data_IF_533236572549
#
_entry.id   IF_533236572549
#
_cell.length_a   1.000
_cell.length_b   1.000
_cell.length_c   1.000
_cell.angle_alpha   90.00
_cell.angle_beta   90.00
_cell.angle_gamma   90.00
#
_symmetry.space_group_name_H-M   'P 1'
#
loop_
_entity.id
_entity.type
_entity.pdbx_description
1 polymer ?
#
# COMPACT_ATOMS: atom_id res chain seq x y z
N UNK A 1 4.16 -53.74 -34.01
CA UNK A 1 3.32 -53.66 -33.67
C UNK A 1 2.27 -52.05 -33.43
N UNK A 2 1.71 -51.82 -34.67
CA UNK A 2 1.55 -50.37 -34.94
C UNK A 2 0.22 -49.75 -34.17
N UNK A 3 1.03 -48.47 -33.91
CA UNK A 3 -0.05 -48.12 -32.76
C UNK A 3 -1.32 -47.34 -33.52
N UNK A 4 -2.85 -47.92 -33.25
CA UNK A 4 -3.82 -47.19 -34.14
C UNK A 4 -4.25 -45.82 -34.05
N UNK A 5 -4.89 -45.35 -34.94
CA UNK A 5 -5.67 -43.79 -34.51
C UNK A 5 -6.10 -43.54 -33.49
N UNK A 6 -6.94 -44.63 -33.38
CA UNK A 6 -7.76 -44.46 -32.01
C UNK A 6 -7.28 -44.26 -30.73
N UNK A 7 -6.00 -45.33 -30.63
CA UNK A 7 -5.34 -45.02 -29.56
C UNK A 7 -4.32 -43.35 -29.10
N UNK A 8 -3.93 -43.46 -29.72
CA UNK A 8 -3.27 -41.83 -30.51
C UNK A 8 -4.52 -40.82 -30.04
N UNK A 9 -5.34 -41.01 -30.45
CA UNK A 9 -7.05 -39.73 -29.98
C UNK A 9 -7.26 -39.93 -28.79
N UNK A 10 -7.52 -41.01 -28.12
CA UNK A 10 -7.38 -41.11 -26.65
C UNK A 10 -6.84 -40.21 -25.82
N UNK A 11 -5.33 -40.88 -25.58
CA UNK A 11 -4.98 -40.03 -25.20
C UNK A 11 -4.06 -38.77 -25.66
N UNK A 12 -4.48 -38.02 -26.56
CA UNK A 12 -4.84 -36.31 -26.73
C UNK A 12 -5.93 -36.21 -26.26
N UNK A 13 -7.10 -36.47 -26.66
CA UNK A 13 -7.62 -36.69 -25.74
C UNK A 13 -7.73 -35.79 -24.30
N UNK A 14 -7.55 -37.15 -22.96
CA UNK A 14 -6.85 -37.42 -21.86
C UNK A 14 -5.95 -36.21 -21.62
N UNK A 15 -4.74 -36.08 -21.86
CA UNK A 15 -3.93 -34.87 -22.23
C UNK A 15 -4.47 -33.50 -22.36
N UNK A 16 -5.78 -33.08 -23.27
CA UNK A 16 -6.14 -32.39 -23.56
C UNK A 16 -6.97 -31.88 -22.35
N UNK A 17 -7.88 -32.57 -21.60
CA UNK A 17 -9.01 -32.73 -20.87
C UNK A 17 -7.84 -32.07 -19.21
N UNK A 18 -6.67 -33.06 -18.77
CA UNK A 18 -5.67 -32.81 -17.89
C UNK A 18 -5.27 -31.42 -18.22
N UNK A 19 -4.54 -30.86 -19.23
CA UNK A 19 -3.81 -29.41 -19.43
C UNK A 19 -5.33 -28.32 -19.37
N UNK A 20 -6.19 -28.27 -20.03
CA UNK A 20 -7.74 -27.80 -19.44
C UNK A 20 -7.61 -27.53 -18.63
N UNK A 21 -7.60 -28.19 -17.53
CA UNK A 21 -8.08 -28.69 -16.06
C UNK A 21 -7.00 -27.83 -15.26
N UNK A 22 -5.74 -28.46 -15.38
CA UNK A 22 -4.23 -27.64 -15.04
C UNK A 22 -4.28 -26.05 -14.75
N UNK A 23 -4.52 -25.42 -16.42
CA UNK A 23 -4.14 -23.89 -16.66
C UNK A 23 -4.67 -23.47 -15.73
N UNK A 24 -5.95 -23.21 -15.11
CA UNK A 24 -6.76 -22.34 -14.34
C UNK A 24 -5.87 -22.20 -13.34
N UNK A 25 -5.70 -24.07 -12.20
CA UNK A 25 -5.52 -24.04 -11.27
C UNK A 25 -4.29 -23.60 -11.01
N UNK A 26 -3.18 -23.42 -12.04
CA UNK A 26 -2.00 -22.84 -11.82
C UNK A 26 -1.73 -21.73 -11.46
N UNK A 27 -2.95 -20.87 -12.32
CA UNK A 27 -3.46 -19.41 -12.04
C UNK A 27 -3.68 -18.94 -11.10
N UNK A 28 -4.71 -19.62 -10.10
CA UNK A 28 -5.43 -19.07 -9.10
C UNK A 28 -4.08 -19.29 -7.99
N UNK A 29 -3.47 -20.73 -7.87
CA UNK A 29 -2.55 -20.85 -7.18
C UNK A 29 -1.00 -19.56 -7.14
N UNK A 30 -0.57 -19.27 -8.13
CA UNK A 30 0.29 -18.00 -8.71
C UNK A 30 -0.08 -16.75 -8.23
N UNK A 31 -1.77 -16.30 -8.33
CA UNK A 31 -2.42 -15.35 -7.47
C UNK A 31 -1.94 -15.47 -5.63
N UNK A 32 -2.56 -16.43 -5.14
CA UNK A 32 -2.64 -16.84 -4.07
C UNK A 32 -1.87 -16.61 -3.50
N UNK A 33 -0.10 -17.19 -4.28
CA UNK A 33 0.98 -16.91 -3.69
C UNK A 33 1.76 -14.99 -3.74
N UNK A 34 1.13 -14.59 -5.20
CA UNK A 34 1.44 -12.78 -5.30
C UNK A 34 0.38 -12.60 -3.97
N UNK A 35 -0.88 -12.51 -3.24
CA UNK A 35 -1.18 -12.33 -2.26
C UNK A 35 -0.58 -12.34 -1.01
N UNK A 36 0.12 -13.71 -1.02
CA UNK A 36 0.83 -13.84 0.19
C UNK A 36 1.90 -13.25 0.40
N UNK A 37 3.05 -12.54 -0.66
CA UNK A 37 3.46 -12.09 -0.46
C UNK A 37 2.86 -10.05 -0.23
N UNK A 38 2.14 -10.26 -0.66
CA UNK A 38 1.77 -8.71 -0.40
C UNK A 38 1.22 -8.59 0.82
N UNK A 39 1.22 -9.47 1.77
CA UNK A 39 0.46 -9.99 3.38
C UNK A 39 1.35 -9.74 3.48
N UNK A 40 2.79 -10.82 3.81
CA UNK A 40 4.20 -10.42 4.03
C UNK A 40 4.81 -9.17 3.92
N UNK A 41 4.70 -8.16 2.91
CA UNK A 41 5.32 -6.75 2.91
C UNK A 41 4.50 -6.00 3.63
N UNK A 42 3.63 -5.98 3.98
CA UNK A 42 2.69 -5.05 4.68
C UNK A 42 2.73 -5.71 6.36
N UNK A 43 3.20 -6.58 6.67
CA UNK A 43 3.51 -7.45 7.90
C UNK A 43 4.60 -6.81 8.35
N UNK A 44 5.85 -6.53 7.56
CA UNK A 44 7.62 -6.06 7.46
C UNK A 44 7.19 -4.77 7.75
N UNK A 45 6.40 -3.80 7.04
CA UNK A 45 5.36 -2.98 7.54
C UNK A 45 5.27 -2.09 8.43
N UNK A 46 4.23 -2.83 9.09
CA UNK A 46 3.81 -2.93 9.99
C UNK A 46 4.56 -3.17 11.24
N UNK A 47 5.80 -3.91 11.29
CA UNK A 47 6.49 -4.43 12.66
C UNK A 47 7.40 -3.42 12.56
N UNK A 48 7.76 -2.60 11.13
CA UNK A 48 9.13 -1.11 11.16
C UNK A 48 7.83 -0.39 11.82
N UNK A 49 6.58 0.27 11.44
CA UNK A 49 5.93 1.44 11.74
C UNK A 49 5.54 1.02 13.35
N UNK A 50 5.75 -0.51 13.65
CA UNK A 50 5.82 -0.53 15.64
C UNK A 50 7.18 -0.25 16.04
N UNK A 51 8.25 -0.72 15.35
CA UNK A 51 9.46 -0.57 15.85
C UNK A 51 9.66 1.21 15.86
N UNK A 52 9.49 1.31 15.12
CA UNK A 52 9.72 3.05 15.13
C UNK A 52 8.37 4.04 16.05
N UNK A 53 7.33 3.72 16.33
CA UNK A 53 6.62 4.14 17.41
C UNK A 53 7.23 3.31 19.00
N UNK A 54 7.73 2.42 19.07
CA UNK A 54 8.49 1.90 20.19
C UNK A 54 10.27 2.77 20.46
N UNK A 55 10.48 2.99 19.39
CA UNK A 55 11.83 4.35 19.56
C UNK A 55 11.29 5.10 19.46
N UNK A 56 10.53 6.05 19.62
CA UNK A 56 10.06 7.73 19.18
C UNK A 56 8.77 8.27 19.76
N UNK A 57 8.05 7.13 20.47
CA UNK A 57 6.93 7.18 21.40
C UNK A 57 5.91 7.22 20.93
N UNK A 58 5.84 7.41 19.16
CA UNK A 58 5.02 7.83 18.03
C UNK A 58 5.04 7.38 16.75
N UNK A 59 3.97 7.29 15.84
CA UNK A 59 4.08 6.65 14.69
C UNK A 59 4.63 7.94 13.64
N UNK A 60 5.49 7.54 12.58
CA UNK A 60 5.80 8.74 11.96
C UNK A 60 4.96 9.21 11.27
N UNK A 61 5.04 10.71 11.13
CA UNK A 61 4.15 11.22 10.26
C UNK A 61 3.83 11.13 8.85
N UNK A 62 2.62 11.36 8.36
CA UNK A 62 2.11 10.42 7.12
C UNK A 62 3.24 11.20 5.94
N UNK A 63 3.65 12.64 6.04
CA UNK A 63 4.57 13.46 5.02
C UNK A 63 4.60 14.70 5.93
N UNK A 64 5.78 15.22 5.82
CA UNK A 64 6.35 16.48 6.05
C UNK A 64 6.21 17.39 5.47
N UNK A 65 5.94 18.63 5.44
CA UNK A 65 6.22 20.31 4.60
C UNK A 65 6.10 19.74 3.39
N UNK A 66 4.66 18.96 2.87
CA UNK A 66 4.01 18.77 1.61
C UNK A 66 3.85 20.26 1.06
N UNK A 67 4.29 20.35 -0.50
CA UNK A 67 3.48 21.14 -1.45
C UNK A 67 2.17 20.99 -1.76
N UNK A 68 1.17 22.17 -2.18
CA UNK A 68 2.02 23.42 -2.30
C UNK A 68 1.89 24.49 -1.08
N UNK A 69 1.34 23.85 0.59
CA UNK A 69 1.34 24.32 1.60
C UNK A 69 2.67 24.85 2.28
N UNK A 70 3.89 24.17 1.71
CA UNK A 70 4.78 24.74 2.11
C UNK A 70 5.66 24.37 0.45
N UNK A 71 5.81 25.97 0.20
CA UNK A 71 6.19 26.24 -1.74
C UNK A 71 8.05 25.58 -1.82
N UNK A 72 8.93 25.48 -0.38
CA UNK A 72 9.75 24.69 -0.56
C UNK A 72 9.98 23.50 0.66
N UNK A 73 8.95 22.57 0.91
CA UNK A 73 8.71 21.87 1.68
C UNK A 73 9.24 20.44 0.88
N UNK A 74 10.07 19.91 2.12
CA UNK A 74 10.32 18.41 2.40
C UNK A 74 9.60 17.25 1.26
N UNK A 75 8.54 17.34 1.72
CA UNK A 75 7.74 16.52 0.96
C UNK A 75 8.06 14.98 0.98
N UNK A 76 8.67 14.49 2.45
CA UNK A 76 9.18 13.55 2.47
C UNK A 76 7.89 12.26 2.96
N UNK A 77 8.09 11.08 2.85
CA UNK A 77 7.18 10.52 3.37
C UNK A 77 6.86 9.60 4.47
N UNK A 78 6.39 9.33 5.17
CA UNK A 78 6.59 7.95 6.42
C UNK A 78 7.11 7.29 6.40
N UNK A 79 7.62 6.40 5.21
CA UNK A 79 7.95 5.79 4.27
C UNK A 79 9.59 5.56 4.88
N UNK A 80 9.88 7.50 4.64
CA UNK A 80 11.60 7.15 4.25
C UNK A 80 11.64 7.36 6.02
N UNK A 81 11.13 7.15 6.59
CA UNK A 81 11.56 7.55 8.40
C UNK A 81 11.33 5.90 8.93
N UNK A 82 10.74 4.61 8.03
CA UNK A 82 11.01 3.41 8.88
C UNK A 82 11.79 2.92 8.09
N UNK A 83 12.80 2.91 7.06
CA UNK A 83 13.61 2.30 6.61
C UNK A 83 14.50 1.72 7.05
N UNK A 84 14.99 2.48 8.30
CA UNK A 84 15.91 1.79 9.21
C UNK A 84 15.52 0.37 10.07
N UNK A 85 13.52 0.71 10.38
CA UNK A 85 13.12 -0.83 11.20
C UNK A 85 12.87 -1.95 9.54
N UNK A 86 13.75 -1.25 8.50
CA UNK A 86 13.23 -2.36 7.35
C UNK A 86 14.56 -3.22 6.89
N UNK A 87 15.38 -2.69 7.86
CA UNK A 87 17.04 -2.98 7.68
C UNK A 87 18.05 -2.55 6.27
N UNK A 88 17.01 -1.61 6.35
CA UNK A 88 17.15 0.01 5.00
C UNK A 88 18.25 0.64 5.67
N UNK A 89 18.94 0.92 7.03
CA UNK A 89 19.62 1.79 7.55
C UNK A 89 20.60 2.30 6.30
N UNK A 90 21.42 1.94 5.47
CA UNK A 90 22.21 2.04 4.56
C UNK A 90 21.85 2.54 3.57
N UNK A 91 20.41 2.69 3.05
CA UNK A 91 20.05 3.35 2.20
C UNK A 91 19.51 5.02 3.23
N UNK A 92 18.49 4.76 4.22
CA UNK A 92 18.22 5.68 5.41
C UNK A 92 19.61 7.40 5.41
N UNK A 93 20.55 6.07 5.17
CA UNK A 93 21.82 7.41 6.10
C UNK A 93 22.07 8.38 4.55
N UNK A 94 21.98 7.50 3.46
CA UNK A 94 22.14 8.15 2.09
C UNK A 94 21.20 9.68 2.03
N UNK A 95 20.17 9.76 2.58
CA UNK A 95 18.94 10.50 2.85
C UNK A 95 19.21 11.46 3.31
N UNK A 96 19.39 12.86 2.73
CA UNK A 96 19.38 14.56 3.44
C UNK A 96 18.14 14.44 3.89
N UNK A 97 17.50 14.16 5.02
CA UNK A 97 16.23 14.87 5.35
C UNK A 97 15.97 16.00 5.71
N UNK A 98 16.77 17.19 5.50
CA UNK A 98 17.23 18.64 5.04
C UNK A 98 16.59 19.32 3.83
N UNK A 99 16.33 18.31 2.94
CA UNK A 99 16.30 18.58 1.45
C UNK A 99 14.93 17.65 1.07
N UNK A 100 14.53 18.24 -0.13
CA UNK A 100 13.18 17.84 -0.39
C UNK A 100 13.76 16.29 -1.07
N UNK A 101 12.37 15.15 -1.45
CA UNK A 101 12.29 14.18 -1.57
C UNK A 101 13.08 14.25 -3.16
N UNK A 102 13.14 15.00 -3.91
CA UNK A 102 13.33 15.10 -5.20
C UNK A 102 14.28 16.16 -5.87
N UNK A 103 14.83 16.29 -4.10
CA UNK A 103 16.36 17.43 -4.42
C UNK A 103 17.60 16.33 -5.04
N UNK A 104 18.26 16.78 -6.16
CA UNK A 104 19.16 16.17 -6.67
C UNK A 104 20.17 15.40 -5.98
N UNK A 105 20.26 15.72 -4.51
CA UNK A 105 20.98 15.16 -3.59
C UNK A 105 20.56 13.58 -2.80
N UNK A 106 19.25 14.01 -2.98
CA UNK A 106 18.28 12.56 -3.02
C UNK A 106 18.08 11.59 -3.72
N UNK A 107 18.13 11.50 -5.19
CA UNK A 107 18.22 11.34 -6.27
C UNK A 107 17.84 10.24 -6.37
N UNK A 108 19.46 9.89 -6.70
CA UNK A 108 19.83 8.10 -5.95
C UNK A 108 19.40 7.59 -5.04
N UNK A 109 19.28 7.84 -3.47
CA UNK A 109 18.38 7.22 -2.72
C UNK A 109 17.49 6.67 -2.97
N UNK A 110 16.19 8.00 -3.36
CA UNK A 110 15.13 7.76 -3.94
C UNK A 110 14.87 6.85 -5.00
N UNK A 111 15.74 6.41 -6.06
CA UNK A 111 15.85 5.50 -7.16
C UNK A 111 15.92 4.14 -6.77
N UNK A 112 16.33 3.86 -5.77
CA UNK A 112 15.99 2.66 -4.82
C UNK A 112 15.10 1.68 -5.08
N UNK A 113 14.71 0.56 -6.32
CA UNK A 113 13.46 -0.20 -5.75
C UNK A 113 13.51 -1.01 -4.54
N UNK A 114 12.60 -0.69 -3.54
CA UNK A 114 12.51 -1.96 -2.32
C UNK A 114 11.35 -2.64 -2.53
N UNK A 115 12.06 -4.45 -2.63
CA UNK A 115 11.04 -5.07 -2.92
C UNK A 115 9.48 -5.44 -1.87
N UNK A 116 10.46 -4.95 -0.49
CA UNK A 116 8.79 -4.94 0.31
C UNK A 116 7.58 -3.55 0.10
N UNK A 117 8.24 -2.60 -0.94
CA UNK A 117 7.48 -1.91 -0.59
C UNK A 117 6.55 -1.77 -2.54
N UNK A 118 6.70 -3.61 -3.16
CA UNK A 118 6.39 -3.32 -4.43
C UNK A 118 5.49 -4.71 -4.04
N UNK A 119 4.11 -4.51 -4.89
CA UNK A 119 3.45 -5.97 -4.81
C UNK A 119 3.75 -6.75 -6.46
N UNK A 120 3.55 -7.92 -6.37
CA UNK A 120 4.06 -8.77 -7.69
C UNK A 120 3.02 -8.49 -8.82
N UNK A 121 1.73 -8.38 -8.17
CA UNK A 121 0.45 -8.53 -8.95
C UNK A 121 0.48 -7.08 -9.69
N UNK A 122 1.18 -6.13 -9.64
CA UNK A 122 1.84 -4.79 -10.13
C UNK A 122 2.18 -4.47 -11.04
N UNK A 123 1.92 -4.88 -12.73
CA UNK A 123 2.40 -4.61 -13.82
C UNK A 123 3.32 -3.59 -13.63
N UNK A 124 5.06 -3.76 -13.40
CA UNK A 124 5.87 -2.82 -13.83
C UNK A 124 7.27 -3.15 -14.25
N UNK A 125 8.16 -2.82 -15.27
CA UNK A 125 8.97 -3.35 -15.62
C UNK A 125 10.50 -3.14 -14.89
N UNK A 126 10.54 -2.26 -14.08
CA UNK A 126 11.79 -1.68 -13.51
C UNK A 126 11.56 -1.57 -11.60
N UNK A 127 10.66 -1.53 -11.43
CA UNK A 127 10.00 -1.29 -9.41
C UNK A 127 10.36 0.41 -9.84
N UNK A 128 10.07 1.22 -10.34
CA UNK A 128 10.50 2.55 -10.50
C UNK A 128 9.05 3.05 -10.90
N UNK A 129 9.11 4.57 -10.63
CA UNK A 129 7.78 5.64 -10.89
C UNK A 129 8.32 6.70 -11.33
N UNK A 130 8.44 7.59 -12.87
CA UNK A 130 9.20 8.76 -13.03
C UNK A 130 10.89 8.41 -12.44
N UNK A 131 11.81 7.64 -12.50
CA UNK A 131 12.94 7.14 -11.94
C UNK A 131 13.54 7.18 -10.05
N UNK A 132 12.05 6.89 -9.45
CA UNK A 132 12.40 7.04 -8.25
C UNK A 132 11.45 5.59 -8.17
N UNK A 133 12.41 4.42 -6.62
CA UNK A 133 11.36 3.67 -6.24
C UNK A 133 10.40 3.38 -5.97
N UNK A 134 9.21 2.84 -6.64
CA UNK A 134 8.05 2.55 -6.67
C UNK A 134 7.26 2.52 -4.92
N UNK A 135 6.01 2.19 -4.43
CA UNK A 135 5.51 1.83 -3.87
C UNK A 135 4.48 1.62 -4.30
N UNK A 136 3.78 0.05 -3.99
CA UNK A 136 2.08 0.33 -3.97
C UNK A 136 1.40 -0.11 -2.36
N UNK A 137 1.93 0.60 -1.52
CA UNK A 137 1.57 0.40 0.01
C UNK A 137 1.92 2.25 -0.25
N UNK A 138 0.14 2.79 0.02
CA UNK A 138 0.00 4.30 0.48
C UNK A 138 -0.74 4.79 2.07
N UNK A 139 -0.34 5.48 2.57
CA UNK A 139 -0.77 5.78 3.70
C UNK A 139 -2.01 6.10 4.20
N UNK A 140 -3.21 5.88 4.74
CA UNK A 140 -4.41 6.48 4.50
C UNK A 140 -4.26 7.61 5.87
N UNK A 141 -4.57 8.67 4.86
CA UNK A 141 -4.51 10.13 5.27
C UNK A 141 -5.87 10.34 5.90
N UNK A 142 -7.40 9.64 5.65
CA UNK A 142 -8.57 10.17 5.98
C UNK A 142 -9.49 9.32 4.81
N UNK A 143 -10.83 9.59 4.87
CA UNK A 143 -11.54 9.15 4.06
C UNK A 143 -12.83 11.08 3.39
N UNK A 144 -13.26 10.48 2.37
CA UNK A 144 -14.12 11.06 1.72
C UNK A 144 -15.68 10.65 1.37
N UNK A 145 -15.48 9.63 1.72
CA UNK A 145 -16.99 8.91 1.45
C UNK A 145 -18.15 9.42 2.23
N UNK A 146 -17.80 9.75 3.55
CA UNK A 146 -18.90 9.86 4.67
C UNK A 146 -18.36 11.66 4.93
N UNK A 147 -17.29 12.07 4.53
CA UNK A 147 -16.77 13.15 5.60
C UNK A 147 -16.78 14.31 4.47
N UNK A 148 -16.18 15.57 4.92
CA UNK A 148 -15.54 16.14 4.16
C UNK A 148 -14.83 16.24 2.99
N UNK A 149 -13.88 16.83 1.90
CA UNK A 149 -13.05 16.83 1.45
C UNK A 149 -11.82 17.25 2.21
N UNK A 150 -10.87 15.95 1.64
CA UNK A 150 -9.27 16.29 2.45
C UNK A 150 -9.36 16.10 3.86
N UNK A 151 -10.19 15.02 4.73
CA UNK A 151 -10.51 15.49 6.20
C UNK A 151 -9.04 14.76 6.85
N UNK A 152 -8.36 15.44 7.55
CA UNK A 152 -6.93 14.40 8.44
C UNK A 152 -7.29 14.09 9.00
N UNK A 153 -8.36 13.04 8.73
CA UNK A 153 -9.08 12.31 9.80
C UNK A 153 -8.53 10.51 10.09
N UNK A 154 -7.72 9.79 9.36
CA UNK A 154 -6.59 9.07 9.21
C UNK A 154 -5.59 8.69 9.75
N UNK A 155 -4.42 8.30 9.91
CA UNK A 155 -3.35 7.69 10.68
C UNK A 155 -2.08 8.61 10.01
N UNK A 156 -2.04 8.37 8.79
CA UNK A 156 -0.81 8.80 7.84
C UNK A 156 -1.11 10.96 7.85
N UNK A 157 -0.85 11.38 8.94
CA UNK A 157 -1.10 12.69 8.47
C UNK A 157 -0.02 14.01 8.32
N UNK A 158 -0.45 14.54 7.40
CA UNK A 158 0.69 15.68 6.93
C UNK A 158 1.24 16.26 8.41
N UNK A 159 2.77 16.51 8.99
CA UNK A 159 3.45 17.60 9.48
C UNK A 159 2.71 17.16 11.46
N UNK A 160 2.41 16.04 11.18
CA UNK A 160 1.47 15.11 12.76
C UNK A 160 1.97 13.71 12.95
N UNK A 161 2.77 13.75 13.80
CA UNK A 161 3.33 12.44 14.48
C UNK A 161 1.91 12.09 15.74
N UNK A 162 1.20 11.12 15.58
CA UNK A 162 0.17 10.49 16.63
C UNK A 162 0.95 9.49 16.99
N UNK A 163 0.10 8.85 18.00
CA UNK A 163 0.64 8.04 18.93
C UNK A 163 -0.32 6.51 19.06
N UNK A 164 -0.62 5.79 19.90
CA UNK A 164 -1.26 4.59 19.72
C UNK A 164 -2.67 5.20 20.63
N UNK A 165 -2.83 5.55 21.72
CA UNK A 165 -3.45 6.84 22.79
C UNK A 165 -4.40 7.66 21.75
N UNK A 166 -4.18 8.00 20.38
CA UNK A 166 -4.68 9.03 18.94
C UNK A 166 -5.68 8.23 18.46
N UNK A 167 -5.94 7.20 18.50
CA UNK A 167 -6.54 5.59 17.72
C UNK A 167 -8.07 5.42 18.25
N UNK A 168 -9.17 6.10 18.67
CA UNK A 168 -10.11 6.16 19.25
C UNK A 168 -11.03 5.50 18.96
N UNK A 169 -11.22 4.91 17.59
CA UNK A 169 -11.89 4.23 16.69
C UNK A 169 -11.45 2.62 17.06
N UNK A 170 -10.08 2.26 17.99
CA UNK A 170 -9.40 1.38 17.97
C UNK A 170 -8.95 1.15 17.08
N UNK A 171 -7.37 0.14 17.67
CA UNK A 171 -6.27 -0.53 16.67
C UNK A 171 -6.68 -0.98 15.56
N UNK A 172 -7.28 -2.34 15.93
CA UNK A 172 -8.00 -3.31 15.53
C UNK A 172 -9.33 -2.46 13.95
N UNK A 173 -9.50 -1.64 14.44
CA UNK A 173 -10.59 -0.52 13.50
C UNK A 173 -10.09 -0.17 12.63
N UNK A 174 -8.84 0.22 13.15
CA UNK A 174 -8.38 1.98 12.07
C UNK A 174 -6.97 1.07 10.98
N UNK A 175 -7.26 1.61 10.07
CA UNK A 175 -6.10 1.18 8.70
C UNK A 175 -5.44 2.32 8.94
N UNK A 176 -3.88 1.83 8.51
CA UNK A 176 -3.33 3.13 8.78
C UNK A 176 -2.31 2.54 7.42
N UNK A 177 -2.03 1.49 6.17
CA UNK A 177 -1.46 1.31 5.63
C UNK A 177 -2.37 0.56 4.79
N UNK A 178 -2.95 0.90 3.09
CA UNK A 178 -2.91 -0.42 2.06
C UNK A 178 -2.40 -0.17 0.95
N UNK A 179 -2.55 -1.28 0.49
CA UNK A 179 -2.61 -1.16 -1.42
C UNK A 179 -2.83 0.26 -1.97
N UNK A 180 -2.12 0.29 -3.07
CA UNK A 180 -1.96 1.89 -3.47
C UNK A 180 -1.58 1.53 -4.94
N UNK A 181 -1.66 0.64 -5.80
CA UNK A 181 -1.17 0.27 -6.73
C UNK A 181 -1.43 1.28 -8.17
N UNK A 182 -0.32 1.53 -8.65
CA UNK A 182 -0.19 2.06 -10.15
C UNK A 182 -0.86 3.83 -10.04
N UNK A 183 -0.41 4.55 -9.04
CA UNK A 183 -0.62 6.00 -9.36
C UNK A 183 0.65 6.57 -9.16
N UNK A 184 0.31 7.72 -10.07
CA UNK A 184 2.04 8.49 -10.19
C UNK A 184 2.64 9.10 -9.26
N UNK A 185 1.83 8.94 -8.07
CA UNK A 185 2.37 9.60 -7.20
C UNK A 185 3.35 8.94 -5.94
N UNK A 186 2.56 7.07 -6.17
CA UNK A 186 3.09 6.24 -6.04
C UNK A 186 4.85 5.99 -5.52
N UNK A 187 5.63 6.83 -5.14
CA UNK A 187 7.03 6.52 -4.94
C UNK A 187 7.33 6.00 -3.34
N UNK A 188 8.09 5.69 -2.92
CA UNK A 188 8.35 5.28 -1.53
C UNK A 188 8.41 6.41 -0.86
N UNK A 189 9.17 7.61 -1.26
CA UNK A 189 10.03 8.84 -0.59
C UNK A 189 9.16 9.82 -1.26
N UNK A 190 8.13 9.67 -1.58
CA UNK A 190 7.39 11.11 -1.89
C UNK A 190 6.27 11.21 -1.07
N UNK A 191 6.24 12.20 -0.43
CA UNK A 191 5.07 13.08 0.79
C UNK A 191 3.42 12.87 0.46
N UNK A 192 3.60 12.70 -1.25
CA UNK A 192 1.77 12.70 -1.42
C UNK A 192 1.61 11.13 -1.86
N UNK A 193 2.44 10.34 -1.42
CA UNK A 193 2.44 8.45 -1.13
C UNK A 193 1.36 8.66 -0.07
N UNK A 194 -0.05 9.41 0.36
CA UNK A 194 -1.19 9.10 0.77
C UNK A 194 -1.92 9.64 0.13
N UNK A 195 -3.41 9.18 0.62
CA UNK A 195 -4.81 9.17 0.38
C UNK A 195 -5.61 9.27 1.07
N UNK A 196 -6.65 9.80 0.76
CA UNK A 196 -7.88 9.91 1.43
C UNK A 196 -9.08 8.89 0.59
N UNK A 197 -9.63 8.01 1.13
CA UNK A 197 -10.80 6.93 0.73
C UNK A 197 -11.68 7.53 -0.02
N UNK A 198 -11.82 7.67 -1.07
CA UNK A 198 -13.23 8.10 -1.63
C UNK A 198 -13.89 7.28 -2.29
N UNK A 199 -13.95 6.46 -3.11
CA UNK A 199 -14.13 5.66 -3.89
C UNK A 199 -14.38 4.23 -3.20
N UNK A 200 -15.73 3.27 -4.24
CA UNK A 200 -15.37 2.03 -3.81
C UNK A 200 -13.37 1.56 -4.14
N UNK A 201 -13.15 -0.02 -3.03
CA UNK A 201 -11.68 -0.47 -3.39
C UNK A 201 -11.99 -0.82 -4.85
N UNK A 202 -10.64 -0.24 -5.70
CA UNK A 202 -10.56 -0.81 -7.25
C UNK A 202 -11.41 0.25 -8.41
N UNK A 203 -12.29 1.19 -7.69
CA UNK A 203 -13.38 1.47 -8.33
C UNK A 203 -13.65 3.16 -8.57
N UNK A 204 -11.85 3.67 -8.24
CA UNK A 204 -11.89 5.00 -7.96
C UNK A 204 -11.46 5.78 -9.76
N UNK A 205 -11.52 6.69 -10.14
CA UNK A 205 -11.32 6.86 -11.43
C UNK A 205 -9.73 7.38 -11.72
N UNK A 206 -9.48 7.78 -12.69
CA UNK A 206 -7.55 7.70 -12.78
C UNK A 206 -7.03 9.31 -12.34
N UNK A 207 -7.99 9.65 -12.02
CA UNK A 207 -7.09 11.14 -10.95
C UNK A 207 -7.18 11.12 -10.05
N UNK A 208 -8.01 10.16 -9.19
CA UNK A 208 -8.14 9.20 -7.63
C UNK A 208 -7.20 8.30 -7.48
N UNK A 209 -6.36 9.19 -6.12
CA UNK A 209 -5.76 8.09 -5.87
C UNK A 209 -6.79 7.31 -4.85
N UNK A 210 -6.85 5.79 -4.06
CA UNK A 210 -8.21 5.43 -3.26
C UNK A 210 -6.64 4.04 -3.49
N UNK A 211 -7.84 2.87 -2.61
CA UNK A 211 -7.16 1.30 -2.14
C UNK A 211 -7.32 1.12 -3.57
N UNK A 212 -5.92 0.40 -4.70
CA UNK A 212 -6.21 -0.35 -5.66
C UNK A 212 -4.97 -1.26 -5.52
N UNK A 213 -5.39 -2.27 -5.87
CA UNK A 213 -4.28 -3.79 -5.77
C UNK A 213 -5.15 -4.39 -7.55
N UNK A 214 -4.29 -5.30 -8.34
CA UNK A 214 -4.31 -5.78 -9.14
C UNK A 214 -4.84 -7.40 -8.57
N UNK A 215 -4.99 -7.69 -7.49
CA UNK A 215 -5.11 -8.62 -6.94
C UNK A 215 -6.88 -8.78 -6.87
N UNK A 216 -7.15 -10.13 -7.48
CA UNK A 216 -8.89 -10.32 -7.77
C UNK A 216 -9.48 -9.92 -6.37
N UNK A 217 -10.66 -9.40 -7.20
CA UNK A 217 -11.51 -9.04 -5.53
C UNK A 217 -11.62 -8.19 -4.55
N UNK A 218 -10.38 -7.38 -4.18
CA UNK A 218 -9.91 -6.51 -3.58
C UNK A 218 -8.61 -6.22 -2.96
N UNK A 219 -8.40 -5.50 -2.02
CA UNK A 219 -6.89 -5.35 -1.59
C UNK A 219 -6.58 -5.52 0.30
N UNK A 220 -5.21 -5.77 -0.12
CA UNK A 220 -4.93 -5.93 1.23
C UNK A 220 -4.39 -4.76 2.40
N UNK A 221 -4.54 -4.73 3.28
CA UNK A 221 -4.47 -3.73 4.18
C UNK A 221 -3.86 -3.84 5.67
N UNK A 222 -2.91 -2.68 6.20
CA UNK A 222 -2.90 -2.87 7.26
C UNK A 222 -3.12 -2.24 8.45
N UNK A 223 -3.62 -2.41 9.45
CA UNK A 223 -4.31 -2.18 10.92
C UNK A 223 -3.37 -1.36 11.35
N UNK A 224 -3.98 -0.48 12.41
CA UNK A 224 -2.68 0.03 13.07
C UNK A 224 -2.37 -0.89 14.14
N UNK A 225 -3.13 -2.00 14.47
CA UNK A 225 -2.68 -3.30 15.74
C UNK A 225 -1.61 -4.27 15.00
N UNK A 226 -1.17 -3.53 13.86
CA UNK A 226 0.08 -4.93 13.08
C UNK A 226 -0.67 -6.10 12.37
N UNK A 227 -1.89 -5.96 12.83
CA UNK A 227 -2.79 -7.13 11.84
C UNK A 227 -2.96 -6.87 10.10
N UNK A 228 -2.63 -7.73 9.37
CA UNK A 228 -3.02 -7.70 8.14
C UNK A 228 -4.35 -8.08 7.18
N UNK A 229 -4.82 -7.84 7.00
CA UNK A 229 -6.54 -8.26 6.30
C UNK A 229 -6.55 -7.64 5.02
N UNK A 230 -7.40 -9.04 4.41
CA UNK A 230 -7.90 -8.67 2.88
C UNK A 230 -9.50 -8.13 2.77
N UNK A 231 -9.48 -6.59 2.53
CA UNK A 231 -10.79 -5.90 2.03
C UNK A 231 -11.28 -6.84 0.64
N UNK A 232 -12.22 -6.87 0.61
CA UNK A 232 -13.40 -6.84 -0.50
C UNK A 232 -13.91 -5.86 -1.16
N UNK A 233 -13.54 -5.55 -2.34
CA UNK A 233 -14.46 -4.49 -3.41
C UNK A 233 -15.71 -4.63 -3.33
N UNK A 234 -16.51 -5.23 -2.25
CA UNK A 234 -17.96 -5.41 -1.67
C UNK A 234 -18.21 -4.67 -0.77
N UNK A 235 -16.85 -4.46 -0.13
CA UNK A 235 -17.61 -4.01 1.27
C UNK A 235 -18.15 -2.72 1.44
N UNK A 236 -19.27 -2.59 2.49
CA UNK A 236 -19.82 -1.48 2.14
C UNK A 236 -19.62 0.07 2.48
N UNK A 237 -19.94 1.20 2.09
CA UNK A 237 -18.92 2.35 2.02
C UNK A 237 -18.75 3.02 3.12
N UNK A 238 -19.79 2.73 3.78
CA UNK A 238 -20.20 3.37 5.79
C UNK A 238 -18.95 2.36 6.41
N UNK A 239 -18.61 1.36 6.17
CA UNK A 239 -18.04 1.01 6.66
C UNK A 239 -16.10 0.69 6.19
N UNK A 240 -16.06 0.88 5.23
CA UNK A 240 -15.07 0.98 4.62
C UNK A 240 -14.63 2.90 4.88
N UNK A 241 -15.30 3.55 5.32
CA UNK A 241 -14.98 4.91 5.30
C UNK A 241 -14.56 4.67 6.82
N UNK A 242 -15.26 4.23 7.56
CA UNK A 242 -14.81 3.83 9.44
C UNK A 242 -13.48 3.26 9.46
N UNK A 243 -13.31 2.48 8.62
CA UNK A 243 -11.85 1.58 8.79
C UNK A 243 -10.83 2.62 8.99
N UNK A 244 -10.97 3.86 7.62
CA UNK A 244 -9.99 4.82 7.28
C UNK A 244 -10.27 6.09 7.84
N UNK A 245 -10.61 6.00 9.02
CA UNK A 245 -10.33 7.19 10.31
C UNK A 245 -9.83 6.38 11.58
N UNK A 246 -9.22 7.36 12.37
CA UNK A 246 -8.78 7.14 13.59
C UNK A 246 -10.00 7.59 14.84
N UNK A 247 -10.31 8.20 14.67
CA UNK A 247 -11.49 9.25 15.30
C UNK A 247 -12.92 9.28 14.63
N UNK A 248 -13.48 8.68 14.20
CA UNK A 248 -14.43 9.00 13.23
C UNK A 248 -16.01 9.46 13.93
N UNK A 249 -15.66 8.54 15.03
CA UNK A 249 -17.07 8.71 16.02
C UNK A 249 -17.23 9.99 16.59
N UNK A 250 -16.04 10.69 16.60
CA UNK A 250 -16.09 12.06 17.61
C UNK A 250 -16.64 13.49 16.18
N UNK A 251 -16.33 13.25 15.16
CA UNK A 251 -16.51 14.27 14.04
C UNK A 251 -17.96 14.25 14.07
N UNK A 252 -19.10 13.35 14.26
CA UNK A 252 -20.11 13.77 14.31
C UNK A 252 -20.38 15.18 15.16
N UNK A 253 -20.10 15.73 16.24
CA UNK A 253 -20.20 16.83 16.93
C UNK A 253 -19.51 17.78 16.65
N UNK A 254 -19.03 18.46 15.19
CA UNK A 254 -18.06 19.19 15.40
C UNK A 254 -18.88 20.33 13.57
#
# INVERSE_FOLDING_TARGET
MGFTLVELLVVIAIIGVLVGLLLPAVQAAREAMRRASCQNNLHQIGLALHNYHAAHNKFPPGAIEVRPQYPNGKQLAWSAFVLPFLEQSGLHEQIDFRLAFDAPENEVAAATALPTFLCPSTPRTDGQIQGRGASDYGGIYGQRITGRNDPPNGMMLHDRALAMRDILDGSSNTVMVSEDAAFPDGQWINGRNLFDQAFPINQAPAFENDMRSFHVGGVMVLRADSSVTFLTEQLDLEILAALCTRAGHDDATL
#
